data_IF_957009576995
#
_entry.id   IF_957009576995
#
_cell.length_a   1.000
_cell.length_b   1.000
_cell.length_c   1.000
_cell.angle_alpha   90.00
_cell.angle_beta   90.00
_cell.angle_gamma   90.00
#
_symmetry.space_group_name_H-M   'P 1'
#
loop_
_entity.id
_entity.type
_entity.pdbx_description
1 polymer ?
#
# COMPACT_ATOMS: atom_id res chain seq x y z
N UNK A 1 -29.68 23.73 -10.09
CA UNK A 1 -29.11 22.40 -9.96
C UNK A 1 -27.65 22.79 -9.79
N UNK A 2 -27.51 21.48 -9.05
CA UNK A 2 -26.22 21.58 -8.01
C UNK A 2 -25.56 20.75 -8.90
N UNK A 3 -24.36 21.37 -9.59
CA UNK A 3 -23.53 20.16 -9.71
C UNK A 3 -22.53 19.37 -8.51
N UNK A 4 -23.10 18.56 -8.46
CA UNK A 4 -22.18 17.25 -7.83
C UNK A 4 -21.43 16.62 -8.73
N UNK A 5 -20.45 17.50 -9.07
CA UNK A 5 -18.59 17.35 -9.46
C UNK A 5 -18.25 16.45 -8.71
N UNK A 6 -18.54 16.13 -7.63
CA UNK A 6 -17.67 15.27 -6.48
C UNK A 6 -16.57 14.13 -6.64
N UNK A 7 -15.12 14.28 -7.18
CA UNK A 7 -14.43 13.23 -7.53
C UNK A 7 -14.79 12.22 -7.05
N UNK A 8 -15.17 11.14 -7.91
CA UNK A 8 -15.43 9.20 -6.94
C UNK A 8 -14.28 8.82 -6.67
N UNK A 9 -13.95 7.68 -5.90
CA UNK A 9 -12.95 6.78 -6.29
C UNK A 9 -13.97 5.80 -6.91
N UNK A 10 -12.64 5.32 -7.66
CA UNK A 10 -12.45 3.98 -8.44
C UNK A 10 -13.36 2.77 -7.36
N UNK A 11 -14.36 1.95 -7.93
CA UNK A 11 -14.80 0.76 -7.05
C UNK A 11 -13.34 0.09 -6.47
N UNK A 12 -13.53 -0.63 -5.51
CA UNK A 12 -12.37 -1.16 -4.91
C UNK A 12 -12.94 -3.21 -5.55
N UNK A 13 -12.27 -4.02 -5.85
CA UNK A 13 -12.90 -5.11 -6.42
C UNK A 13 -12.96 -6.03 -4.51
N UNK A 14 -14.16 -6.87 -5.12
CA UNK A 14 -14.16 -7.78 -3.90
C UNK A 14 -13.45 -8.95 -3.97
N UNK A 15 -12.11 -9.34 -2.54
CA UNK A 15 -11.53 -10.31 -2.93
C UNK A 15 -12.41 -11.86 -2.84
N UNK A 16 -11.78 -12.94 -3.70
CA UNK A 16 -11.78 -14.06 -3.38
C UNK A 16 -11.82 -14.50 -1.43
N UNK A 17 -12.82 -15.16 -1.21
CA UNK A 17 -13.41 -15.41 -0.01
C UNK A 17 -13.37 -16.60 0.90
N UNK A 18 -13.05 -17.12 1.57
CA UNK A 18 -12.78 -18.38 2.02
C UNK A 18 -12.96 -18.43 3.23
N UNK A 19 -13.36 -19.88 4.07
CA UNK A 19 -14.04 -19.81 5.21
C UNK A 19 -12.78 -20.08 6.33
N UNK A 20 -11.62 -20.81 5.86
CA UNK A 20 -10.92 -21.17 6.34
C UNK A 20 -9.35 -21.67 5.82
N UNK A 21 -8.43 -20.59 6.17
CA UNK A 21 -7.10 -20.53 5.42
C UNK A 21 -6.78 -21.63 4.64
N UNK A 22 -6.44 -21.30 2.89
CA UNK A 22 -6.19 -22.97 2.13
C UNK A 22 -5.00 -22.40 1.76
N UNK A 23 -4.44 -21.79 1.85
CA UNK A 23 -3.06 -20.91 1.81
C UNK A 23 -2.35 -20.93 2.79
N UNK A 24 -1.11 -21.28 2.70
CA UNK A 24 -0.49 -21.17 4.38
C UNK A 24 0.74 -19.97 4.02
N UNK A 25 -0.56 -19.06 4.51
CA UNK A 25 0.69 -17.79 4.63
C UNK A 25 0.75 -16.49 3.27
N UNK A 26 1.59 -15.51 4.05
CA UNK A 26 2.42 -14.52 2.82
C UNK A 26 3.97 -15.54 2.17
N UNK A 27 3.99 -16.64 2.22
CA UNK A 27 5.35 -17.03 1.98
C UNK A 27 6.35 -17.20 0.82
N UNK A 28 5.12 -16.39 -0.69
CA UNK A 28 6.20 -16.29 -1.59
C UNK A 28 6.84 -14.86 -1.28
N UNK A 29 5.59 -13.73 -1.34
CA UNK A 29 6.24 -12.48 -0.45
C UNK A 29 7.47 -12.06 0.36
N UNK A 30 7.34 -13.39 1.56
CA UNK A 30 8.30 -12.82 2.55
C UNK A 30 10.30 -13.84 1.33
N UNK A 31 9.84 -14.82 1.27
CA UNK A 31 10.84 -15.05 0.56
C UNK A 31 11.37 -14.49 -0.41
N UNK A 32 10.44 -13.87 -1.41
CA UNK A 32 10.83 -13.13 -2.33
C UNK A 32 11.37 -11.06 -2.06
N UNK A 33 11.11 -10.95 -0.77
CA UNK A 33 11.39 -9.68 -0.24
C UNK A 33 12.76 -10.08 0.73
N UNK A 34 12.79 -11.14 1.55
CA UNK A 34 14.01 -11.70 2.33
C UNK A 34 12.49 -10.72 3.61
N UNK A 35 11.84 -10.69 4.03
CA UNK A 35 11.45 -10.09 5.15
C UNK A 35 11.56 -10.99 6.22
N UNK A 36 11.51 -12.35 6.46
CA UNK A 36 11.64 -12.80 7.99
C UNK A 36 13.16 -12.74 8.31
N UNK A 37 14.23 -12.68 7.19
CA UNK A 37 15.47 -13.01 7.81
C UNK A 37 15.82 -11.06 7.76
N UNK A 38 15.33 -10.20 7.04
CA UNK A 38 14.94 -8.49 7.57
C UNK A 38 14.82 -8.31 9.11
N UNK A 39 13.64 -8.91 9.28
CA UNK A 39 13.31 -8.57 10.79
C UNK A 39 14.18 -9.54 12.10
N UNK A 40 14.53 -10.60 11.77
CA UNK A 40 15.39 -11.18 12.15
C UNK A 40 16.87 -10.51 12.40
N UNK A 41 17.23 -10.23 11.17
CA UNK A 41 18.80 -9.10 11.19
C UNK A 41 18.65 -7.81 11.70
N UNK A 42 17.69 -7.43 11.65
CA UNK A 42 17.06 -6.33 12.27
C UNK A 42 16.48 -5.83 13.70
N UNK A 43 16.02 -7.01 14.41
CA UNK A 43 15.01 -7.04 15.30
C UNK A 43 13.44 -6.62 15.11
N UNK A 44 13.63 -6.16 14.17
CA UNK A 44 11.94 -5.12 13.78
C UNK A 44 10.70 -6.13 13.38
N UNK A 45 9.75 -5.38 13.85
CA UNK A 45 8.50 -6.04 13.76
C UNK A 45 7.17 -5.19 13.79
N UNK A 46 7.34 -4.06 13.73
CA UNK A 46 6.60 -2.91 13.87
C UNK A 46 5.89 -2.50 15.05
N UNK A 47 6.16 -3.26 16.20
CA UNK A 47 5.75 -3.18 17.41
C UNK A 47 6.33 -1.32 17.54
N UNK A 48 5.15 -1.10 18.33
CA UNK A 48 5.05 0.64 19.17
C UNK A 48 5.05 1.74 18.07
N UNK A 49 4.34 1.46 16.79
CA UNK A 49 4.16 2.03 15.78
C UNK A 49 2.36 1.34 15.26
N UNK A 50 2.05 2.44 14.66
CA UNK A 50 0.79 2.47 13.91
C UNK A 50 0.67 2.68 12.84
N UNK A 51 -0.32 1.70 11.55
CA UNK A 51 -0.64 1.86 10.54
C UNK A 51 -1.85 2.15 10.03
N UNK A 52 -2.71 3.63 9.71
CA UNK A 52 -3.88 3.67 9.69
C UNK A 52 -4.06 3.54 8.03
N UNK A 53 -5.63 3.00 7.85
CA UNK A 53 -6.19 1.99 6.76
C UNK A 53 -7.14 2.87 5.79
N UNK A 54 -6.76 3.48 4.80
CA UNK A 54 -8.02 4.09 4.45
C UNK A 54 -8.69 2.98 3.69
N UNK A 55 -9.88 3.03 3.99
CA UNK A 55 -10.30 1.12 2.83
C UNK A 55 -11.71 1.34 3.35
N UNK A 56 -12.24 -0.01 3.19
CA UNK A 56 -13.23 -0.51 2.83
C UNK A 56 -13.94 -0.95 4.34
N UNK A 57 -12.48 -0.52 5.44
CA UNK A 57 -12.91 -1.36 7.19
C UNK A 57 -11.80 -2.58 7.49
N UNK A 58 -12.90 -3.25 8.34
CA UNK A 58 -11.72 -4.18 8.82
C UNK A 58 -12.65 -5.40 9.63
N UNK A 59 -12.13 -6.68 9.14
CA UNK A 59 -13.01 -7.42 9.97
C UNK A 59 -11.80 -7.78 11.71
N UNK A 60 -12.22 -6.73 12.44
CA UNK A 60 -11.76 -6.70 14.03
C UNK A 60 -11.41 -7.74 14.75
N UNK A 61 -12.27 -8.76 14.69
CA UNK A 61 -12.48 -10.08 15.13
C UNK A 61 -11.26 -11.10 14.76
N UNK A 62 -11.60 -11.18 13.91
CA UNK A 62 -9.88 -12.14 12.43
C UNK A 62 -8.84 -12.34 13.97
N UNK A 63 -8.63 -13.48 14.23
CA UNK A 63 -7.29 -14.21 14.95
C UNK A 63 -5.76 -13.31 14.04
N UNK A 64 -5.80 -12.80 12.88
CA UNK A 64 -4.50 -12.03 12.89
C UNK A 64 -4.49 -11.00 13.58
N UNK A 65 -5.22 -10.50 14.03
CA UNK A 65 -4.71 -8.82 14.27
C UNK A 65 -5.04 -8.79 16.03
N UNK A 66 -5.63 -9.86 16.73
CA UNK A 66 -5.49 -10.56 17.80
C UNK A 66 -4.70 -9.11 18.93
N UNK A 67 -5.97 -7.46 18.86
CA UNK A 67 -6.13 -6.79 20.31
C UNK A 67 -5.33 -5.89 19.52
N UNK A 68 -5.18 -5.97 18.24
CA UNK A 68 -4.10 -4.60 17.63
C UNK A 68 -4.68 -3.58 16.59
N UNK A 69 -5.93 -3.85 16.84
CA UNK A 69 -6.62 -3.00 16.50
C UNK A 69 -7.15 -1.82 17.64
N UNK A 70 -6.65 -0.81 17.76
CA UNK A 70 -6.58 0.16 18.88
C UNK A 70 -7.55 1.18 17.96
N UNK A 71 -8.14 1.36 17.59
CA UNK A 71 -9.74 2.39 17.06
C UNK A 71 -10.23 2.18 15.51
N UNK A 72 -11.01 2.47 15.98
CA UNK A 72 -11.94 2.06 14.13
C UNK A 72 -13.11 3.41 14.04
N UNK A 73 -12.93 4.12 13.02
CA UNK A 73 -13.56 5.47 12.31
C UNK A 73 -14.39 4.75 10.98
N UNK A 74 -15.40 5.23 11.12
CA UNK A 74 -16.23 4.88 9.73
C UNK A 74 -16.93 6.38 9.52
N UNK A 75 -16.71 6.55 8.29
CA UNK A 75 -16.60 8.01 7.55
C UNK A 75 -18.21 7.35 6.30
N UNK A 76 -18.41 6.31 6.47
CA UNK A 76 -19.96 5.90 5.33
C UNK A 76 -21.22 5.96 6.26
N UNK A 77 -21.82 5.49 5.53
CA UNK A 77 -23.08 5.44 5.78
C UNK A 77 -23.52 3.80 6.39
N UNK A 78 -22.62 2.88 5.81
CA UNK A 78 -22.97 1.84 6.07
C UNK A 78 -22.54 1.28 8.00
N UNK A 79 -23.04 -0.19 8.57
CA UNK A 79 -22.76 -0.10 9.76
C UNK A 79 -24.25 0.81 10.56
N UNK A 80 -24.98 0.75 10.01
CA UNK A 80 -26.41 2.04 10.75
C UNK A 80 -25.38 3.89 10.72
N UNK A 81 -24.17 4.18 10.53
CA UNK A 81 -24.05 5.17 10.13
C UNK A 81 -23.26 5.49 11.76
N UNK A 82 -22.80 4.29 12.09
CA UNK A 82 -21.96 4.59 13.70
C UNK A 82 -20.14 4.87 13.38
N UNK A 83 -20.08 5.87 13.86
CA UNK A 83 -18.76 6.32 13.20
C UNK A 83 -17.46 5.66 14.60
N UNK A 84 -17.84 4.68 14.91
CA UNK A 84 -16.77 3.77 15.54
C UNK A 84 -16.64 2.69 15.43
N UNK A 85 -17.67 2.27 13.92
CA UNK A 85 -18.02 0.74 14.03
C UNK A 85 -17.51 0.70 12.46
N UNK A 86 -15.88 0.20 12.06
CA UNK A 86 -15.35 0.22 10.50
C UNK A 86 -15.39 -1.20 9.81
N UNK A 87 -16.41 -1.77 10.39
CA UNK A 87 -16.62 -3.35 10.19
C UNK A 87 -16.14 -2.99 8.68
N UNK A 88 -15.74 -4.33 7.97
CA UNK A 88 -15.71 -4.32 7.00
C UNK A 88 -16.63 -6.00 6.14
N UNK A 89 -17.63 -4.88 5.59
CA UNK A 89 -18.82 -5.78 4.49
C UNK A 89 -18.19 -5.98 2.62
N UNK A 90 -16.93 -5.58 2.72
CA UNK A 90 -16.81 -5.89 1.65
C UNK A 90 -15.49 -6.80 1.19
N UNK A 91 -14.72 -6.75 2.05
CA UNK A 91 -13.03 -7.72 2.63
C UNK A 91 -11.79 -7.48 1.75
N UNK A 92 -12.20 -6.04 1.05
CA UNK A 92 -10.66 -5.70 0.34
C UNK A 92 -9.68 -4.66 1.93
N UNK A 93 -10.35 -3.94 2.52
CA UNK A 93 -9.75 -3.46 3.48
C UNK A 93 -9.03 -4.43 4.86
N UNK A 94 -9.64 -5.69 4.79
CA UNK A 94 -9.43 -6.88 5.55
C UNK A 94 -8.26 -7.24 5.15
N UNK A 95 -8.10 -7.14 3.69
CA UNK A 95 -7.05 -8.02 3.22
C UNK A 95 -5.76 -6.88 3.21
N UNK A 96 -6.02 -6.00 2.87
CA UNK A 96 -5.13 -4.66 3.01
C UNK A 96 -4.50 -4.71 4.08
N UNK A 97 -5.07 -4.69 5.35
CA UNK A 97 -4.73 -4.52 6.99
C UNK A 97 -3.64 -5.98 7.51
N UNK A 98 -4.41 -7.22 6.69
CA UNK A 98 -3.80 -8.50 6.68
C UNK A 98 -2.46 -8.75 5.90
N UNK A 99 -2.29 -7.87 5.15
CA UNK A 99 -1.26 -7.66 4.51
C UNK A 99 0.40 -6.93 5.12
N UNK A 100 -0.43 -5.83 6.00
CA UNK A 100 0.26 -4.86 6.85
C UNK A 100 0.68 -5.81 8.00
N UNK A 101 0.34 -6.56 8.71
CA UNK A 101 0.01 -6.38 10.04
C UNK A 101 -0.74 -7.83 10.50
N UNK A 102 -0.67 -8.74 9.94
CA UNK A 102 -1.63 -10.00 10.30
C UNK A 102 -0.57 -10.85 11.30
N UNK A 103 -0.50 -11.38 12.16
CA UNK A 103 0.06 -11.98 13.33
C UNK A 103 -0.69 -13.49 13.64
N UNK A 104 -1.90 -14.45 13.67
CA UNK A 104 -1.99 -15.12 13.48
C UNK A 104 -2.65 -16.37 12.67
N UNK A 105 -3.17 -16.47 12.13
CA UNK A 105 -3.39 -17.58 10.21
C UNK A 105 -2.47 -17.39 9.35
N UNK A 106 -1.95 -15.96 9.88
CA UNK A 106 -1.44 -15.28 8.72
C UNK A 106 0.08 -14.58 9.29
N UNK A 107 0.96 -14.03 8.46
CA UNK A 107 2.20 -13.04 8.68
C UNK A 107 2.17 -12.23 7.91
N UNK A 108 2.04 -10.97 8.37
CA UNK A 108 1.94 -9.71 7.35
C UNK A 108 3.59 -9.58 7.44
N UNK A 109 3.91 -7.85 6.75
CA UNK A 109 4.80 -7.78 7.08
C UNK A 109 5.72 -6.92 8.12
N UNK A 110 4.56 -6.36 9.11
CA UNK A 110 4.67 -5.68 10.03
C UNK A 110 4.08 -6.42 11.28
N UNK A 111 4.07 -7.71 11.53
CA UNK A 111 3.34 -8.39 12.28
C UNK A 111 2.88 -7.94 13.77
N UNK A 112 3.78 -6.96 14.14
CA UNK A 112 3.47 -6.64 15.92
C UNK A 112 2.71 -4.88 15.40
N UNK A 113 2.69 -4.42 14.46
CA UNK A 113 2.14 -3.19 14.02
C UNK A 113 0.73 -3.13 14.96
N UNK A 114 0.12 -1.84 15.18
CA UNK A 114 -1.21 -1.49 15.64
C UNK A 114 -1.57 -0.96 13.88
N UNK A 115 -2.75 -1.42 14.15
CA UNK A 115 -3.79 -1.01 12.60
C UNK A 115 -5.41 -0.53 13.12
N UNK A 116 -5.38 0.91 12.55
CA UNK A 116 -6.72 2.06 12.88
C UNK A 116 -6.96 1.92 10.95
N UNK A 117 -8.23 0.64 11.04
CA UNK A 117 -9.28 1.00 10.12
C UNK A 117 -10.30 2.73 10.08
N UNK A 118 -10.02 3.12 8.87
CA UNK A 118 -10.73 4.34 8.58
C UNK A 118 -11.74 3.73 7.46
N UNK A 119 -13.10 3.76 7.61
CA UNK A 119 -13.72 3.16 6.57
C UNK A 119 -14.33 4.35 5.88
N UNK A 120 -13.93 4.76 4.43
CA UNK A 120 -14.07 5.81 3.92
C UNK A 120 -14.20 5.57 2.23
N UNK A 121 -14.85 3.71 2.23
CA UNK A 121 -15.21 3.14 1.52
C UNK A 121 -16.60 2.43 1.89
N UNK A 122 -17.54 2.14 1.22
CA UNK A 122 -18.71 1.65 2.14
C UNK A 122 -18.32 -0.15 1.45
N UNK A 123 -19.04 -1.01 1.45
CA UNK A 123 -19.75 -2.25 1.45
C UNK A 123 -19.49 -2.53 -0.15
N UNK A 124 -20.24 -1.65 -1.12
CA UNK A 124 -19.51 -2.07 -2.49
C UNK A 124 -18.29 -1.32 -2.95
N UNK A 125 -17.51 -0.96 -2.34
CA UNK A 125 -16.11 -0.50 -2.45
C UNK A 125 -15.85 0.76 -3.23
N UNK A 126 -17.03 1.30 -2.72
CA UNK A 126 -17.06 2.68 -3.42
C UNK A 126 -16.97 3.85 -2.64
N UNK A 127 -15.89 5.46 -3.19
CA UNK A 127 -16.23 6.21 -2.31
C UNK A 127 -16.08 7.63 -3.04
N UNK A 128 -15.51 8.66 -1.93
CA UNK A 128 -15.52 9.77 -2.89
C UNK A 128 -14.28 10.50 -1.77
N UNK A 129 -13.75 11.70 -2.34
CA UNK A 129 -12.42 11.97 -2.15
C UNK A 129 -12.92 13.34 -1.02
N UNK A 130 -14.49 13.74 -0.72
CA UNK A 130 -13.99 14.44 0.39
C UNK A 130 -13.93 13.49 1.77
N UNK A 131 -14.94 11.71 1.76
CA UNK A 131 -14.30 10.72 2.90
C UNK A 131 -12.75 11.05 3.17
N UNK A 132 -12.16 10.56 1.98
CA UNK A 132 -10.69 10.22 2.14
C UNK A 132 -10.54 11.71 2.30
N UNK A 133 -10.18 13.02 2.48
CA UNK A 133 -9.98 14.20 3.15
C UNK A 133 -10.45 13.84 4.32
N UNK A 134 -11.83 13.82 4.69
CA UNK A 134 -12.24 13.44 6.16
C UNK A 134 -10.95 12.41 6.97
N UNK A 135 -10.73 11.03 6.31
CA UNK A 135 -9.98 10.10 6.71
C UNK A 135 -8.77 10.42 7.21
N UNK A 136 -8.18 11.74 6.29
CA UNK A 136 -6.24 11.85 6.20
C UNK A 136 -6.79 12.95 7.62
N UNK A 137 -7.88 13.89 7.24
CA UNK A 137 -7.52 15.11 8.89
C UNK A 137 -8.02 14.22 10.03
N UNK A 138 -8.73 13.42 10.15
CA UNK A 138 -8.78 12.22 11.58
C UNK A 138 -7.76 12.26 11.93
N UNK A 139 -6.44 11.36 10.93
CA UNK A 139 -5.26 10.42 11.07
C UNK A 139 -4.22 11.98 11.61
N UNK A 140 -4.19 13.38 10.95
CA UNK A 140 -3.42 14.56 11.31
C UNK A 140 -3.80 14.69 12.43
N UNK A 141 -5.09 14.78 13.12
CA UNK A 141 -5.62 14.94 14.51
C UNK A 141 -4.88 14.26 15.72
N UNK A 142 -4.80 13.15 15.06
CA UNK A 142 -4.94 11.42 16.35
C UNK A 142 -3.59 11.10 15.77
N UNK A 143 -2.31 11.68 14.83
CA UNK A 143 -1.61 10.44 14.79
C UNK A 143 -0.36 10.30 16.09
N UNK A 144 -0.49 11.69 16.55
CA UNK A 144 0.42 11.68 18.22
C UNK A 144 0.04 10.50 19.36
N UNK A 145 -1.74 10.78 19.54
CA UNK A 145 -1.87 10.13 20.32
C UNK A 145 -1.50 8.33 20.27
N UNK A 146 -1.89 7.79 19.03
CA UNK A 146 -2.09 6.79 18.04
C UNK A 146 -1.14 5.86 17.90
N UNK A 147 0.26 7.02 17.80
CA UNK A 147 1.27 6.05 16.94
C UNK A 147 1.39 6.41 16.25
N UNK A 148 0.61 6.97 15.09
CA UNK A 148 0.00 6.40 13.32
C UNK A 148 1.89 7.20 12.86
N UNK A 149 2.04 6.58 12.17
CA UNK A 149 3.90 6.93 12.02
C UNK A 149 3.06 6.61 9.94
N UNK A 150 2.32 5.56 9.54
CA UNK A 150 2.09 5.39 8.08
C UNK A 150 0.87 5.02 7.70
N UNK A 151 0.41 5.75 6.65
CA UNK A 151 -1.10 5.86 6.26
C UNK A 151 -1.20 4.85 4.66
N UNK A 152 -1.80 3.69 4.74
CA UNK A 152 -2.41 2.90 3.47
C UNK A 152 -3.43 3.69 2.75
N UNK A 153 -3.50 3.77 1.38
CA UNK A 153 -4.86 4.00 0.93
C UNK A 153 -4.51 3.05 -0.19
N UNK A 154 -5.29 1.85 -0.28
CA UNK A 154 -5.28 1.03 -1.78
C UNK A 154 -6.23 1.74 -2.17
N UNK A 155 -6.39 2.69 -2.99
CA UNK A 155 -7.58 3.38 -3.88
C UNK A 155 -6.93 4.13 -4.48
N UNK A 156 -8.00 4.57 -5.73
CA UNK A 156 -7.41 5.57 -6.86
C UNK A 156 -8.90 6.35 -7.79
N UNK A 157 -8.99 6.84 -8.04
CA UNK A 157 -9.80 7.65 -9.27
C UNK A 157 -9.82 6.94 -10.57
N UNK A 158 -9.20 6.01 -10.54
CA UNK A 158 -9.36 5.21 -12.08
C UNK A 158 -8.67 5.62 -13.19
N UNK A 159 -8.20 7.19 -13.26
CA UNK A 159 -7.92 7.95 -14.58
C UNK A 159 -6.40 7.47 -14.63
N UNK A 160 -5.43 8.61 -15.62
CA UNK A 160 -3.91 8.61 -15.35
C UNK A 160 -3.41 10.17 -15.63
N UNK A 161 -2.51 10.66 -15.07
CA UNK A 161 -1.89 11.43 -14.67
C UNK A 161 -0.46 11.20 -14.78
N UNK A 162 0.32 11.84 -15.79
CA UNK A 162 1.59 12.62 -15.61
C UNK A 162 2.45 13.63 -14.63
N UNK A 163 1.32 14.48 -14.37
CA UNK A 163 2.18 15.16 -13.28
C UNK A 163 0.95 15.92 -12.64
N UNK A 164 1.25 16.07 -11.22
CA UNK A 164 0.41 16.92 -10.05
C UNK A 164 0.60 18.45 -10.15
N UNK A 165 1.08 19.42 -10.91
CA UNK A 165 1.08 20.85 -11.40
C UNK A 165 -0.22 21.59 -11.02
N UNK A 166 -1.23 20.80 -11.28
CA UNK A 166 -2.67 21.08 -11.43
C UNK A 166 -3.46 21.05 -10.45
N UNK A 167 -2.56 19.89 -8.66
CA UNK A 167 -3.44 19.74 -7.95
C UNK A 167 -2.57 20.90 -7.18
N UNK A 168 -2.04 22.11 -6.91
CA UNK A 168 -1.48 22.77 -6.19
C UNK A 168 -2.20 23.37 -4.65
N UNK A 169 -3.32 23.62 -5.15
CA UNK A 169 -4.44 23.64 -4.65
C UNK A 169 -5.48 22.39 -3.85
N UNK A 170 -5.13 21.36 -3.96
CA UNK A 170 -6.38 20.32 -3.73
C UNK A 170 -5.91 20.08 -2.25
N UNK A 171 -7.16 19.56 -1.66
CA UNK A 171 -7.15 19.59 -0.13
C UNK A 171 -6.70 18.19 0.14
N UNK A 172 -6.58 17.55 -0.71
CA UNK A 172 -6.03 15.79 -0.14
C UNK A 172 -4.35 16.44 -0.38
N UNK A 173 -3.59 16.54 -1.29
CA UNK A 173 -2.48 17.35 -1.11
C UNK A 173 -2.17 17.91 0.22
N UNK A 174 -2.81 18.90 0.11
CA UNK A 174 -2.43 19.93 1.34
C UNK A 174 -2.29 19.13 2.76
N UNK A 175 -3.62 17.85 3.17
CA UNK A 175 -3.18 16.79 4.23
C UNK A 175 -2.51 16.27 4.32
N UNK A 176 -1.69 15.78 2.80
CA UNK A 176 -0.62 14.99 2.64
C UNK A 176 0.68 15.63 3.34
N UNK A 177 1.04 16.63 2.52
CA UNK A 177 1.61 17.80 3.21
C UNK A 177 2.06 17.98 4.25
N UNK A 178 1.08 18.20 5.14
CA UNK A 178 0.97 18.35 6.97
C UNK A 178 1.89 17.05 7.25
N UNK A 179 0.93 15.87 6.87
CA UNK A 179 1.43 14.60 7.69
C UNK A 179 2.32 14.45 7.32
N UNK A 180 3.49 14.43 6.20
CA UNK A 180 4.48 14.59 5.55
C UNK A 180 5.40 14.89 7.01
N UNK A 181 5.12 16.50 7.24
CA UNK A 181 5.66 17.16 7.70
C UNK A 181 5.98 16.85 9.36
N UNK A 182 4.84 16.10 9.44
CA UNK A 182 4.86 15.53 10.51
C UNK A 182 5.50 13.86 10.51
N UNK A 183 6.02 13.65 9.63
CA UNK A 183 6.55 12.54 9.91
C UNK A 183 5.58 11.25 9.76
N UNK A 184 4.62 11.38 9.07
CA UNK A 184 3.82 10.22 8.58
C UNK A 184 3.73 9.97 7.22
N UNK A 185 4.19 8.56 7.22
CA UNK A 185 4.16 8.15 5.59
C UNK A 185 2.66 8.18 4.99
N UNK A 186 2.64 8.91 4.01
CA UNK A 186 1.25 8.29 3.09
C UNK A 186 1.65 7.67 1.96
N UNK A 187 1.20 6.60 1.81
CA UNK A 187 1.28 5.33 1.11
C UNK A 187 0.56 5.20 0.33
N UNK A 188 0.33 5.30 -1.40
CA UNK A 188 -0.59 5.20 -1.96
C UNK A 188 -0.75 4.71 -3.55
N UNK A 189 -1.52 3.42 -3.58
CA UNK A 189 -1.97 2.90 -4.73
C UNK A 189 -2.14 3.45 -6.58
N UNK A 190 -0.92 2.92 -7.20
CA UNK A 190 -0.19 3.64 -8.36
C UNK A 190 -1.56 3.56 -9.37
N UNK A 191 -2.64 2.41 -8.91
CA UNK A 191 -3.74 2.16 -10.46
C UNK A 191 -3.57 0.95 -10.92
N UNK A 192 -4.23 0.50 -11.58
CA UNK A 192 -4.89 -0.89 -12.16
C UNK A 192 -5.19 -0.74 -13.68
N UNK A 193 -5.00 0.17 -14.34
CA UNK A 193 -5.94 0.77 -15.35
C UNK A 193 -4.67 0.87 -16.39
N UNK A 194 -3.50 0.53 -16.34
CA UNK A 194 -2.27 1.01 -17.38
C UNK A 194 -2.91 0.58 -19.20
N UNK A 195 -3.64 -0.92 -18.37
CA UNK A 195 -4.07 -1.52 -19.96
C UNK A 195 -4.88 -0.84 -20.72
N UNK A 196 -6.80 -0.39 -19.77
CA UNK A 196 -7.44 0.76 -20.10
C UNK A 196 -7.02 1.97 -20.63
N UNK A 197 -5.66 2.67 -20.27
CA UNK A 197 -5.37 3.52 -21.18
C UNK A 197 -4.30 3.52 -21.87
N UNK A 198 -4.45 2.66 -22.29
CA UNK A 198 -3.73 2.19 -23.91
C UNK A 198 -1.91 2.00 -23.38
N UNK A 199 -1.88 1.64 -22.36
CA UNK A 199 -0.36 1.62 -22.34
C UNK A 199 0.48 2.55 -22.04
N UNK A 200 -0.56 3.65 -21.59
CA UNK A 200 0.12 5.07 -21.24
C UNK A 200 0.46 5.65 -19.76
N UNK A 201 1.98 5.54 -19.73
CA UNK A 201 2.51 5.87 -18.29
C UNK A 201 1.90 6.84 -18.00
N UNK A 202 1.77 7.29 -16.87
CA UNK A 202 1.02 7.40 -15.51
C UNK A 202 0.46 6.81 -14.15
N UNK A 203 0.05 8.11 -13.47
CA UNK A 203 -0.67 7.09 -12.11
C UNK A 203 -2.34 8.08 -12.27
N UNK A 204 -2.96 6.87 -10.99
CA UNK A 204 -4.34 7.59 -10.54
C UNK A 204 -3.89 8.59 -9.59
N UNK A 205 -4.85 9.88 -9.54
CA UNK A 205 -5.22 10.28 -8.42
C UNK A 205 -5.62 9.57 -6.89
N UNK A 206 -5.02 9.58 -5.52
CA UNK A 206 -4.15 11.09 -5.12
C UNK A 206 -2.73 10.10 -5.52
N UNK A 207 -1.99 9.15 -6.01
CA UNK A 207 -1.01 8.75 -6.02
C UNK A 207 0.05 9.30 -7.19
N UNK A 208 -0.40 10.10 -7.69
CA UNK A 208 0.62 11.70 -8.18
C UNK A 208 1.12 12.47 -7.88
N UNK A 209 0.35 12.72 -6.74
CA UNK A 209 1.21 13.40 -5.77
C UNK A 209 2.25 13.53 -5.02
N UNK A 210 3.43 14.23 -5.35
CA UNK A 210 4.95 14.00 -5.57
C UNK A 210 5.48 14.21 -3.75
N UNK A 211 4.45 14.24 -3.28
CA UNK A 211 4.63 14.39 -1.48
C UNK A 211 3.91 12.97 -0.75
N UNK A 212 3.56 12.08 -1.46
CA UNK A 212 2.85 10.79 -1.12
C UNK A 212 4.34 9.72 -1.80
N UNK A 213 4.22 8.67 -1.25
CA UNK A 213 4.75 7.42 -1.79
C UNK A 213 4.38 6.61 -2.62
N UNK A 214 3.78 6.54 -4.07
CA UNK A 214 3.25 5.83 -4.92
C UNK A 214 3.90 4.53 -5.15
N UNK A 215 3.11 3.20 -5.13
CA UNK A 215 3.41 2.30 -5.33
C UNK A 215 3.02 1.14 -6.62
N UNK A 216 3.62 0.67 -7.51
CA UNK A 216 3.21 -0.24 -8.10
C UNK A 216 3.36 -1.89 -8.26
N UNK A 217 2.87 -2.64 -8.71
CA UNK A 217 2.64 -3.99 -8.51
C UNK A 217 3.43 -4.85 -9.54
N UNK A 218 4.41 -5.48 -8.82
CA UNK A 218 4.92 -6.93 -9.37
C UNK A 218 4.69 -8.44 -9.49
N UNK A 219 4.98 -9.28 -9.82
CA UNK A 219 4.75 -11.05 -9.50
C UNK A 219 5.46 -11.01 -8.43
N UNK A 220 5.40 -12.02 -7.37
CA UNK A 220 6.49 -12.23 -6.81
C UNK A 220 6.96 -13.78 -7.19
N UNK A 221 6.53 -14.88 -8.22
CA UNK A 221 6.93 -15.97 -8.40
C UNK A 221 6.34 -16.49 -9.78
N UNK A 222 6.53 -17.24 -10.18
CA UNK A 222 5.84 -18.03 -11.35
C UNK A 222 4.61 -18.37 -10.87
N UNK A 223 3.78 -17.77 -11.56
CA UNK A 223 2.00 -17.97 -11.07
C UNK A 223 1.27 -18.45 -12.17
N UNK A 224 1.45 -18.70 -13.70
CA UNK A 224 1.25 -18.95 -14.61
C UNK A 224 0.50 -17.86 -15.41
N UNK A 225 -0.92 -17.88 -16.23
CA UNK A 225 -1.53 -16.72 -16.40
C UNK A 225 -2.29 -16.47 -16.29
N UNK A 226 -2.56 -15.07 -16.13
CA UNK A 226 -4.02 -14.49 -15.65
C UNK A 226 -4.48 -13.53 -16.22
N UNK A 227 -6.05 -13.64 -16.91
CA UNK A 227 -6.89 -12.90 -17.02
C UNK A 227 -7.29 -11.68 -15.97
N UNK A 228 -7.17 -10.31 -16.20
CA UNK A 228 -7.76 -9.38 -14.95
C UNK A 228 -9.32 -8.93 -15.50
N UNK A 229 -9.98 -9.12 -14.69
CA UNK A 229 -11.69 -8.56 -15.17
C UNK A 229 -11.92 -7.09 -15.43
N UNK A 230 -10.75 -6.14 -14.58
CA UNK A 230 -10.94 -5.07 -15.00
C UNK A 230 -9.93 -4.04 -16.30
N UNK A 231 -10.55 -4.27 -17.59
CA UNK A 231 -9.84 -3.47 -18.35
C UNK A 231 -9.44 -4.68 -19.78
N UNK A 232 -9.50 -5.85 -18.87
CA UNK A 232 -8.95 -6.89 -20.04
C UNK A 232 -7.70 -7.25 -20.07
N UNK A 233 -6.73 -6.64 -19.15
CA UNK A 233 -5.19 -6.73 -19.22
C UNK A 233 -5.04 -8.08 -19.17
N UNK A 234 -4.32 -8.60 -19.58
CA UNK A 234 -3.59 -10.07 -19.65
C UNK A 234 -1.96 -10.60 -19.16
N UNK A 235 -1.73 -11.29 -18.27
CA UNK A 235 -0.12 -11.75 -18.66
C UNK A 235 -0.55 -13.32 -19.15
N UNK A 236 0.04 -13.95 -20.23
CA UNK A 236 -0.17 -15.06 -20.91
C UNK A 236 1.56 -16.20 -19.74
N UNK A 237 2.22 -15.71 -18.96
CA UNK A 237 2.90 -16.13 -18.57
C UNK A 237 3.65 -15.15 -17.64
N UNK A 238 3.81 -15.56 -16.42
CA UNK A 238 4.46 -14.48 -15.15
C UNK A 238 5.84 -14.75 -14.48
N UNK A 239 6.45 -14.28 -13.90
CA UNK A 239 7.85 -14.45 -13.51
C UNK A 239 7.92 -13.37 -12.16
N UNK A 240 8.52 -13.87 -11.37
CA UNK A 240 9.38 -12.90 -9.97
C UNK A 240 10.00 -11.58 -10.37
N UNK A 241 9.43 -10.50 -9.98
CA UNK A 241 10.33 -9.19 -10.05
C UNK A 241 9.43 -8.52 -11.84
N UNK A 242 8.27 -9.46 -12.46
CA UNK A 242 7.70 -8.77 -13.93
C UNK A 242 6.51 -7.86 -13.35
N UNK A 243 6.63 -6.83 -14.20
CA UNK A 243 5.55 -5.61 -13.55
C UNK A 243 4.42 -6.34 -13.97
N UNK A 244 3.34 -5.96 -13.12
CA UNK A 244 2.09 -6.29 -13.65
C UNK A 244 1.63 -6.01 -14.75
N UNK A 245 0.46 -6.76 -15.56
CA UNK A 245 0.04 -5.07 -17.11
C UNK A 245 -1.04 -4.88 -16.82
N UNK A 246 -1.72 -5.00 -15.25
CA UNK A 246 -2.57 -3.86 -15.06
C UNK A 246 -1.54 -2.75 -14.01
N UNK A 247 -0.63 -2.75 -13.34
CA UNK A 247 0.04 -1.49 -12.69
C UNK A 247 0.33 -0.41 -13.56
N UNK A 248 -0.35 0.24 -13.16
CA UNK A 248 0.12 1.94 -13.72
C UNK A 248 1.28 2.14 -13.00
N UNK A 249 1.99 3.16 -13.92
CA UNK A 249 3.21 3.93 -14.14
C UNK A 249 3.46 4.42 -14.39
N UNK A 250 4.66 5.63 -13.54
CA UNK A 250 5.41 6.45 -14.46
C UNK A 250 6.77 6.93 -14.46
N UNK A 251 7.53 6.59 -14.82
CA UNK A 251 9.14 6.96 -15.21
C UNK A 251 9.66 7.97 -15.08
N UNK A 252 10.85 8.57 -14.42
CA UNK A 252 11.00 9.71 -13.93
C UNK A 252 11.93 10.63 -15.11
N UNK A 253 12.00 9.44 -16.05
CA UNK A 253 12.03 10.27 -18.00
C UNK A 253 11.09 11.25 -18.57
N UNK A 254 9.52 10.83 -17.99
CA UNK A 254 8.57 11.27 -18.58
C UNK A 254 8.36 12.41 -17.60
N UNK A 255 8.52 12.36 -16.47
CA UNK A 255 8.24 13.46 -14.94
C UNK A 255 9.12 12.92 -13.99
N UNK A 256 10.35 14.00 -13.55
CA UNK A 256 11.18 13.45 -12.71
C UNK A 256 10.41 14.27 -10.81
N UNK A 257 9.45 14.61 -11.09
CA UNK A 257 8.98 15.00 -9.89
C UNK A 257 7.77 13.96 -9.07
N UNK A 258 6.85 13.48 -9.94
CA UNK A 258 5.82 12.34 -10.03
C UNK A 258 6.15 10.92 -10.62
N UNK A 259 7.30 10.55 -10.16
CA UNK A 259 7.65 9.26 -11.30
C UNK A 259 6.88 8.65 -9.32
N UNK A 260 6.76 6.99 -10.03
CA UNK A 260 6.12 5.86 -9.12
C UNK A 260 7.64 5.62 -8.36
N UNK A 261 7.53 5.67 -7.24
CA UNK A 261 8.39 5.53 -6.31
C UNK A 261 8.88 4.55 -6.24
N UNK A 262 8.13 3.35 -5.91
CA UNK A 262 8.64 1.90 -5.82
C UNK A 262 7.32 0.87 -6.19
N UNK A 263 8.17 -0.20 -6.66
CA UNK A 263 7.43 -1.63 -6.49
C UNK A 263 7.03 -3.00 -5.80
N UNK A 264 6.47 -2.93 -5.71
CA UNK A 264 6.25 -4.38 -4.67
C UNK A 264 4.72 -5.47 -4.79
N UNK A 265 5.32 -7.12 -4.49
CA UNK A 265 4.19 -7.82 -4.64
C UNK A 265 2.76 -7.24 -4.32
N UNK A 266 2.04 -7.54 -5.58
CA UNK A 266 1.04 -7.33 -5.76
C UNK A 266 -0.23 -8.27 -6.38
N UNK A 267 0.59 -9.48 -7.23
CA UNK A 267 -0.86 -10.29 -7.44
C UNK A 267 0.18 -11.82 -8.07
N UNK A 268 -0.46 -12.79 -7.10
CA UNK A 268 -2.09 -12.92 -6.11
C UNK A 268 -1.14 -12.47 -5.05
N UNK A 269 -2.53 -12.23 -4.00
CA UNK A 269 -1.95 -11.76 -2.68
C UNK A 269 -2.75 -12.85 -1.64
N UNK A 270 -2.49 -13.59 -0.67
CA UNK A 270 -3.08 -14.18 0.08
C UNK A 270 -2.85 -13.34 1.63
N UNK A 271 -4.26 -12.72 2.09
CA UNK A 271 -4.52 -12.03 3.42
C UNK A 271 -5.54 -12.67 4.14
N UNK A 272 -6.18 -11.67 5.15
CA UNK A 272 -7.07 -11.99 6.25
C UNK A 272 -8.28 -11.91 5.47
N UNK A 273 -9.54 -12.58 5.41
CA UNK A 273 -10.77 -12.31 4.93
C UNK A 273 -11.49 -11.97 6.01
N UNK A 274 -13.03 -12.03 5.55
CA UNK A 274 -14.41 -11.42 6.51
C UNK A 274 -14.85 -12.77 6.85
N UNK A 275 -14.90 -13.70 6.29
CA UNK A 275 -15.64 -15.04 6.49
C UNK A 275 -14.99 -15.37 7.85
N UNK A 276 -15.51 -14.86 8.30
CA UNK A 276 -15.42 -15.48 10.36
C UNK A 276 -13.89 -15.35 11.00
N UNK A 277 -13.63 -15.46 11.84
CA UNK A 277 -11.99 -15.10 12.58
C UNK A 277 -11.28 -16.04 11.98
N UNK A 278 -11.03 -16.96 11.07
CA UNK A 278 -10.14 -17.17 10.44
C UNK A 278 -10.41 -17.18 9.40
N UNK A 279 -11.33 -16.63 8.44
CA UNK A 279 -11.39 -16.15 7.10
C UNK A 279 -10.05 -15.56 6.39
N UNK A 280 -9.83 -16.18 5.13
CA UNK A 280 -8.62 -16.04 4.01
C UNK A 280 -9.42 -14.99 2.97
N UNK A 281 -8.46 -14.55 2.16
CA UNK A 281 -8.67 -13.99 0.87
C UNK A 281 -7.99 -13.68 -0.11
N UNK A 282 -8.04 -13.94 -1.35
CA UNK A 282 -7.13 -13.47 -2.48
C UNK A 282 -7.75 -12.75 -3.19
N UNK A 283 -6.52 -11.57 -3.80
CA UNK A 283 -6.74 -10.40 -4.26
C UNK A 283 -5.57 -10.10 -4.83
N UNK A 284 -5.60 -9.52 -6.56
CA UNK A 284 -4.47 -8.67 -7.19
C UNK A 284 -4.47 -6.85 -7.50
N UNK A 285 -3.65 -6.67 -7.03
CA UNK A 285 -3.46 -5.05 -7.40
C UNK A 285 -2.97 -4.38 -7.18
N UNK A 286 -2.25 -2.65 -7.27
CA UNK A 286 -1.27 -1.94 -6.91
C UNK A 286 -1.85 -1.63 -5.66
N UNK A 287 -3.22 -2.56 -5.19
CA UNK A 287 -4.03 -2.22 -3.54
C UNK A 287 -3.12 -3.18 -2.79
N UNK A 288 -2.64 -4.76 -3.17
CA UNK A 288 -1.84 -5.34 -2.02
C UNK A 288 -0.72 -4.94 -2.09
N UNK A 289 0.49 -4.27 -3.58
CA UNK A 289 1.51 -3.89 -3.09
C UNK A 289 1.68 -2.81 -2.15
N UNK A 290 0.93 -1.90 -1.96
CA UNK A 290 0.65 -0.46 -1.19
C UNK A 290 0.80 -1.08 0.03
N UNK A 291 0.50 -2.17 1.12
CA UNK A 291 0.08 -2.20 2.40
C UNK A 291 1.40 -3.38 2.43
N UNK A 292 2.41 -4.03 1.88
CA UNK A 292 3.90 -4.49 1.80
C UNK A 292 4.52 -3.13 1.67
N UNK A 293 4.69 -2.11 1.06
CA UNK A 293 5.05 -1.16 1.46
C UNK A 293 4.68 -0.61 2.62
N UNK A 294 3.59 -0.58 3.04
CA UNK A 294 3.21 0.11 4.13
C UNK A 294 4.10 -0.71 5.41
N UNK A 295 4.12 -2.09 5.28
CA UNK A 295 4.67 -3.09 6.16
C UNK A 295 6.36 -2.97 6.54
N UNK A 296 6.52 -2.32 5.43
CA UNK A 296 8.22 -2.40 5.81
C UNK A 296 8.73 -0.83 6.17
N UNK A 297 7.89 0.16 5.33
CA UNK A 297 8.16 1.61 6.04
C UNK A 297 8.21 1.96 7.51
N UNK A 298 7.57 0.49 8.08
CA UNK A 298 7.33 0.38 9.60
C UNK A 298 8.07 -0.25 10.11
N UNK A 299 8.54 -0.89 9.75
CA UNK A 299 10.12 -2.06 10.07
C UNK A 299 10.91 -0.89 9.77
N UNK A 300 11.24 -0.40 8.94
CA UNK A 300 12.13 0.73 8.73
C UNK A 300 12.10 1.75 9.65
N UNK A 301 10.93 2.13 10.07
CA UNK A 301 10.97 3.69 10.91
C UNK A 301 11.26 2.91 12.96
N UNK A 302 10.96 1.91 12.77
CA UNK A 302 10.99 0.89 13.88
C UNK A 302 12.44 1.27 13.96
N UNK A 303 12.98 0.93 13.52
CA UNK A 303 14.92 0.42 13.08
C UNK A 303 15.25 2.09 14.10
N UNK A 304 14.87 2.78 12.88
CA UNK A 304 15.39 4.16 12.73
C UNK A 304 14.95 4.66 13.87
N UNK A 305 14.15 5.01 14.75
CA UNK A 305 13.74 5.59 16.01
C UNK A 305 14.06 4.37 17.49
N UNK A 306 14.51 3.52 17.34
CA UNK A 306 15.10 2.67 18.10
C UNK A 306 16.68 3.33 18.00
N UNK A 307 17.08 3.47 17.41
CA UNK A 307 19.04 4.08 17.13
C UNK A 307 18.46 5.63 17.44
N UNK A 308 17.61 6.24 17.10
CA UNK A 308 18.07 7.66 17.24
C UNK A 308 16.98 8.42 17.94
N UNK A 309 15.63 7.58 18.59
CA UNK A 309 14.60 8.62 19.47
C UNK A 309 13.68 8.86 18.71
N UNK A 310 13.62 9.32 17.04
CA UNK A 310 13.09 9.90 16.44
C UNK A 310 12.77 9.09 15.16
N UNK A 311 11.82 9.67 14.75
CA UNK A 311 11.19 8.75 13.43
C UNK A 311 11.98 9.22 12.34
N UNK A 312 11.94 8.64 11.16
CA UNK A 312 12.83 9.95 10.50
C UNK A 312 11.88 10.36 9.12
N UNK A 313 12.30 11.04 8.15
CA UNK A 313 11.67 12.02 7.41
C UNK A 313 11.30 11.12 6.07
N UNK A 314 10.07 11.25 5.66
CA UNK A 314 9.21 10.50 4.61
C UNK A 314 10.44 10.48 2.84
N UNK A 315 10.84 11.55 3.11
CA UNK A 315 12.12 12.10 1.85
C UNK A 315 13.07 10.81 2.67
N UNK A 316 13.68 10.18 3.26
CA UNK A 316 14.32 9.47 3.81
C UNK A 316 14.42 7.93 3.90
N UNK A 317 12.76 7.79 4.22
CA UNK A 317 11.93 6.42 3.76
C UNK A 317 12.13 5.62 2.25
N UNK A 318 11.80 7.13 1.28
CA UNK A 318 11.52 6.76 -0.46
C UNK A 318 13.40 6.28 -0.71
N UNK A 319 13.99 7.10 -0.37
CA UNK A 319 15.39 7.21 -1.04
C UNK A 319 15.96 5.50 -0.22
N UNK A 320 16.06 5.46 1.09
CA UNK A 320 16.13 4.04 1.39
C UNK A 320 15.65 2.74 0.97
N UNK A 321 14.50 2.75 0.64
CA UNK A 321 13.39 1.83 -0.32
C UNK A 321 14.17 1.96 -1.85
N UNK A 322 14.18 2.93 -2.42
CA UNK A 322 15.25 3.11 -3.76
C UNK A 322 16.38 2.44 -4.07
N UNK A 323 17.23 2.95 -2.98
CA UNK A 323 18.69 2.47 -2.75
C UNK A 323 18.88 0.98 -2.14
N UNK A 324 17.76 0.86 -1.46
CA UNK A 324 18.09 -0.85 -1.10
C UNK A 324 17.18 -1.55 -1.58
N UNK A 325 16.68 -1.21 -3.14
CA UNK A 325 15.70 -1.97 -3.85
C UNK A 325 16.75 -2.55 -4.84
N UNK A 326 15.69 -3.57 -5.38
CA UNK A 326 16.43 -4.49 -6.53
C UNK A 326 15.67 -3.72 -8.32
N UNK A 327 17.13 -3.35 -9.24
CA UNK A 327 16.04 -2.80 -10.35
C UNK A 327 15.22 -3.92 -10.80
N UNK A 328 13.99 -3.34 -11.76
CA UNK A 328 13.63 -4.23 -12.86
C UNK A 328 13.34 -3.45 -13.75
N UNK A 329 13.14 -4.12 -14.83
CA UNK A 329 13.46 -3.75 -16.14
C UNK A 329 11.48 -3.84 -16.96
N UNK A 330 11.18 -2.87 -17.71
CA UNK A 330 9.52 -2.66 -18.13
C UNK A 330 9.84 -3.15 -19.37
N UNK A 331 10.16 -4.35 -20.06
CA UNK A 331 10.69 -4.76 -21.13
C UNK A 331 9.92 -5.26 -22.26
N UNK A 332 10.35 -5.53 -23.55
CA UNK A 332 9.82 -7.16 -24.12
C UNK A 332 10.17 -8.33 -23.64
N UNK A 333 10.08 -8.79 -22.51
CA UNK A 333 10.12 -9.77 -22.63
C UNK A 333 9.30 -10.68 -21.47
N UNK A 334 8.50 -9.52 -21.52
CA UNK A 334 7.15 -9.52 -20.38
C UNK A 334 6.25 -10.23 -21.57
N UNK A 335 5.47 -11.90 -21.15
CA UNK A 335 4.59 -12.04 -21.72
C UNK A 335 3.40 -12.12 -21.58
N UNK A 336 2.67 -10.96 -22.08
CA UNK A 336 1.89 -10.00 -21.80
C UNK A 336 1.06 -9.25 -23.16
N UNK A 337 -0.11 -8.76 -22.74
CA UNK A 337 -0.90 -8.27 -23.87
C UNK A 337 -0.96 -6.23 -23.44
N UNK A 338 0.39 -5.51 -22.48
CA UNK A 338 0.24 -4.47 -22.57
C UNK A 338 1.45 -4.01 -23.29
N UNK A 339 1.80 -2.63 -23.59
CA UNK A 339 2.96 -2.16 -24.46
C UNK A 339 3.55 -1.55 -23.37
N UNK A 340 4.83 -1.71 -22.93
CA UNK A 340 5.88 -1.73 -22.23
C UNK A 340 6.88 -0.57 -22.25
N UNK A 341 7.02 0.02 -21.11
CA UNK A 341 7.95 1.47 -21.06
C UNK A 341 9.12 1.26 -21.88
N UNK A 342 9.95 0.24 -21.30
CA UNK A 342 11.27 -0.10 -22.09
C UNK A 342 11.98 0.88 -20.48
N UNK A 343 11.91 1.29 -19.65
CA UNK A 343 12.23 2.09 -18.78
C UNK A 343 12.87 0.95 -17.59
N UNK A 344 13.48 1.26 -16.33
CA UNK A 344 13.98 1.06 -15.36
C UNK A 344 12.89 1.31 -14.20
N UNK A 345 12.72 0.70 -13.12
CA UNK A 345 12.16 0.71 -11.77
C UNK A 345 12.66 -0.31 -10.88
N UNK A 346 12.46 0.21 -9.92
CA UNK A 346 12.74 0.19 -8.50
C UNK A 346 12.14 -1.05 -7.33
N UNK A 347 12.00 -2.60 -7.27
CA UNK A 347 11.04 -3.17 -6.81
C UNK A 347 12.07 -3.25 -4.83
N UNK A 348 11.15 -3.21 -4.26
CA UNK A 348 11.02 -3.80 -2.67
C UNK A 348 12.18 -5.00 -2.14
N UNK A 349 13.23 -4.57 -1.64
CA UNK A 349 14.00 -5.85 -0.60
C UNK A 349 14.08 -5.37 0.98
N UNK A 350 13.60 -6.33 1.38
CA UNK A 350 12.98 -5.61 3.16
C UNK A 350 14.80 -5.93 3.45
N UNK A 351 15.34 -7.07 3.36
CA UNK A 351 17.41 -7.07 4.04
C UNK A 351 18.11 -5.57 3.11
N UNK A 352 18.22 -5.38 2.19
CA UNK A 352 18.70 -4.51 1.60
C UNK A 352 18.22 -3.01 1.89
N UNK A 353 17.33 -2.84 1.98
CA UNK A 353 16.36 -0.99 2.54
C UNK A 353 16.45 -1.51 3.78
N UNK A 354 16.27 -2.23 4.90
CA UNK A 354 17.15 -2.22 6.06
C UNK A 354 18.42 -1.83 6.41
N UNK A 355 19.42 -2.22 5.46
CA UNK A 355 20.88 -2.24 5.62
C UNK A 355 21.55 -0.81 4.84
N UNK A 356 20.50 0.01 3.85
CA UNK A 356 20.77 1.49 3.77
C UNK A 356 20.39 1.81 4.96
N UNK A 357 19.01 1.48 5.57
CA UNK A 357 19.00 3.03 7.03
C UNK A 357 20.06 2.08 7.88
N UNK A 358 21.01 0.95 8.17
CA UNK A 358 21.72 1.01 9.19
C UNK A 358 22.77 1.74 8.64
N UNK A 359 23.04 2.13 7.05
CA UNK A 359 24.01 2.57 6.59
C UNK A 359 24.24 4.03 7.13
N UNK A 360 22.63 4.54 6.60
CA UNK A 360 22.81 5.87 6.53
C UNK A 360 23.12 6.18 8.38
N UNK A 361 22.54 5.71 9.43
CA UNK A 361 22.72 6.15 10.73
C UNK A 361 24.36 5.40 11.29
N UNK A 362 25.12 5.24 10.52
CA UNK A 362 26.29 4.84 11.01
C UNK A 362 27.21 5.92 10.45
N UNK A 363 26.88 7.04 8.87
CA UNK A 363 27.47 7.96 8.09
C UNK A 363 26.97 8.96 9.37
N UNK A 364 25.68 8.71 9.32
CA UNK A 364 25.41 10.40 10.45
C UNK A 364 26.28 9.65 12.02
N UNK A 365 26.48 8.71 12.26
CA UNK A 365 27.45 8.69 13.83
C UNK A 365 28.77 9.20 13.30
N UNK A 366 29.23 9.05 12.32
CA UNK A 366 30.35 9.51 11.78
C UNK A 366 31.20 10.87 11.48
N UNK A 367 29.92 11.72 11.13
CA UNK A 367 29.63 13.17 10.78
C UNK A 367 29.45 13.47 11.83
N UNK A 368 29.14 12.93 13.64
CA UNK A 368 28.84 13.95 14.73
C UNK A 368 29.71 13.92 15.74
#
# INVERSE_FOLDING_TARGET
MTNNNTPLIAPVERPRQFDQPMFPHLPEIDSFLWVNRARAAFDVTGAGLTAAVLDTGMNTSHVDFGGRVIAQVNLTDDNGGNPNDATDGNGHGTNVGGIIAANGDHKGIAPEASIIPIKVLNNEGRGDFVKIGNGLKWVRDNHQQHAITAVCMSLGDGKNYISDEHLENDAVRKLIQELKVNRVAVVIAAGNDYFRHNSQQGMSYPAIIRECISVGAVYDAEEGSFSYGNGGAKAFSTRAGQITPFSQRLHRSVNRFTATDIFAPGAPVTSSGIKGDHGESVQQGTSQATPVAVGMILLMQQFYRRMTGELPKVEDLIKWLQRGGVGIHDGDDEDDNVTHTNQDFIRIDALSSLDTVRRALLKRMLDA
#
